data_IF_124807307231
#
_entry.id   IF_124807307231
#
_cell.length_a   1.000
_cell.length_b   1.000
_cell.length_c   1.000
_cell.angle_alpha   90.00
_cell.angle_beta   90.00
_cell.angle_gamma   90.00
#
_symmetry.space_group_name_H-M   'P 1'
#
loop_
_entity.id
_entity.type
_entity.pdbx_description
1 polymer ?
#
# COMPACT_ATOMS: atom_id res chain seq x y z
N UNK A 1 -12.53 -26.46 2.03
CA UNK A 1 -12.11 -25.12 1.34
C UNK A 1 -11.15 -24.64 2.54
N UNK A 2 -9.67 -24.54 2.40
CA UNK A 2 -8.77 -23.70 2.92
C UNK A 2 -8.93 -22.35 3.09
N UNK A 3 -9.04 -21.53 3.88
CA UNK A 3 -9.27 -20.18 3.99
C UNK A 3 -7.51 -19.38 3.66
N UNK A 4 -7.86 -18.72 2.26
CA UNK A 4 -6.11 -18.97 1.76
C UNK A 4 -5.61 -17.37 2.17
N UNK A 5 -7.23 -16.55 2.22
CA UNK A 5 -6.61 -14.75 2.70
C UNK A 5 -5.60 -14.91 3.92
N UNK A 6 -5.45 -15.51 5.02
CA UNK A 6 -4.59 -15.17 5.88
C UNK A 6 -2.90 -15.07 5.63
N UNK A 7 -2.94 -16.59 4.96
CA UNK A 7 -1.73 -17.07 4.38
C UNK A 7 -1.23 -16.02 3.41
N UNK A 8 -1.78 -15.96 2.87
CA UNK A 8 -1.82 -14.42 1.39
C UNK A 8 -1.03 -13.35 2.06
N UNK A 9 -2.27 -12.92 3.44
CA UNK A 9 -1.64 -11.53 3.82
C UNK A 9 -0.42 -11.68 4.31
N UNK A 10 -0.22 -12.73 5.00
CA UNK A 10 1.19 -12.61 5.24
C UNK A 10 2.37 -13.02 4.82
N UNK A 11 2.18 -13.68 3.52
CA UNK A 11 3.56 -13.33 2.67
C UNK A 11 3.35 -11.65 1.88
N UNK A 12 2.18 -11.10 1.80
CA UNK A 12 2.23 -9.83 1.16
C UNK A 12 3.06 -8.95 1.97
N UNK A 13 2.39 -8.77 3.64
CA UNK A 13 3.14 -8.31 4.48
C UNK A 13 4.56 -8.10 4.19
N UNK A 14 5.51 -9.50 4.83
CA UNK A 14 6.51 -10.04 4.54
C UNK A 14 7.31 -9.35 3.16
N UNK A 15 6.44 -9.19 1.86
CA UNK A 15 7.02 -8.95 0.81
C UNK A 15 7.47 -7.50 0.69
N UNK A 16 6.05 -6.93 1.42
CA UNK A 16 6.02 -5.04 1.21
C UNK A 16 6.75 -4.82 2.31
N UNK A 17 6.97 -5.20 3.78
CA UNK A 17 8.30 -5.03 4.78
C UNK A 17 9.56 -5.37 4.20
N UNK A 18 10.09 -6.14 4.02
CA UNK A 18 11.04 -6.55 3.07
C UNK A 18 11.80 -5.43 2.06
N UNK A 19 10.82 -5.06 0.92
CA UNK A 19 10.74 -4.04 0.13
C UNK A 19 11.28 -2.61 0.86
N UNK A 20 10.10 -2.01 1.60
CA UNK A 20 10.46 -1.07 2.44
C UNK A 20 11.80 -0.54 3.13
N UNK A 21 11.82 -1.72 3.98
CA UNK A 21 13.59 -1.93 4.54
C UNK A 21 14.62 -1.72 3.86
N UNK A 22 14.36 -2.71 2.25
CA UNK A 22 15.98 -2.28 1.73
C UNK A 22 15.54 -0.80 0.55
N UNK A 23 14.26 -0.28 0.50
CA UNK A 23 14.09 1.08 -0.14
C UNK A 23 15.28 2.03 0.03
N UNK A 24 15.95 2.64 -0.53
CA UNK A 24 16.46 3.93 -0.14
C UNK A 24 16.35 4.80 0.12
N UNK A 25 14.68 5.21 -0.84
CA UNK A 25 14.23 6.62 -0.66
C UNK A 25 13.59 6.27 0.43
N UNK A 26 13.15 5.48 0.67
CA UNK A 26 12.50 5.45 2.43
C UNK A 26 13.58 5.67 3.46
N UNK A 27 14.39 5.03 3.33
CA UNK A 27 15.20 5.12 4.61
C UNK A 27 16.20 6.47 4.42
N UNK A 28 16.18 7.27 3.28
CA UNK A 28 16.66 8.75 3.27
C UNK A 28 15.83 9.72 3.72
N UNK A 29 14.21 9.22 3.73
CA UNK A 29 12.91 9.60 3.96
C UNK A 29 13.18 9.79 5.71
N UNK A 30 13.30 8.76 6.04
CA UNK A 30 13.57 8.53 7.39
C UNK A 30 14.32 8.99 8.06
N UNK A 31 15.83 8.99 7.89
CA UNK A 31 16.96 9.80 8.70
C UNK A 31 16.61 11.15 8.42
N UNK A 32 15.84 11.98 7.11
CA UNK A 32 15.52 13.26 6.72
C UNK A 32 14.48 13.95 8.37
N UNK A 33 13.47 12.85 8.50
CA UNK A 33 12.09 13.11 9.14
C UNK A 33 12.92 13.20 10.61
N UNK A 34 13.65 12.37 10.89
CA UNK A 34 14.39 12.41 12.57
C UNK A 34 15.46 13.18 12.76
N UNK A 35 15.73 13.95 11.32
CA UNK A 35 16.64 15.02 11.80
C UNK A 35 16.13 16.42 11.66
N UNK A 36 14.71 16.06 12.03
CA UNK A 36 13.66 17.40 11.65
C UNK A 36 14.18 18.42 10.37
N UNK A 37 14.43 17.20 9.11
CA UNK A 37 15.23 17.78 7.93
C UNK A 37 14.00 17.94 6.71
N UNK A 38 12.67 16.95 6.94
CA UNK A 38 12.18 16.65 5.90
C UNK A 38 11.07 17.91 5.89
N UNK A 39 10.89 17.92 4.84
CA UNK A 39 10.15 18.77 4.19
C UNK A 39 8.16 18.73 3.99
N UNK A 40 7.17 19.23 3.76
CA UNK A 40 5.35 18.47 3.26
C UNK A 40 5.66 18.17 1.48
N UNK A 41 6.41 18.39 1.10
CA UNK A 41 7.14 17.73 -0.54
C UNK A 41 7.57 16.63 -0.17
N UNK A 42 8.64 16.48 0.94
CA UNK A 42 9.03 14.92 0.86
C UNK A 42 7.86 13.87 1.11
N UNK A 43 7.18 14.08 1.88
CA UNK A 43 5.81 13.56 2.09
C UNK A 43 5.47 12.87 0.19
N UNK A 44 5.10 13.48 0.11
CA UNK A 44 4.73 12.70 -2.04
C UNK A 44 5.97 11.68 -2.53
N UNK A 45 7.27 11.88 -2.36
CA UNK A 45 8.09 11.20 -3.00
C UNK A 45 8.18 9.83 -1.91
N UNK A 46 7.93 9.85 -0.30
CA UNK A 46 7.51 8.92 0.60
C UNK A 46 6.62 8.29 -0.04
N UNK A 47 5.59 8.76 -0.04
CA UNK A 47 4.51 7.82 -0.53
C UNK A 47 3.89 7.12 -1.88
N UNK A 48 4.84 8.08 -2.92
CA UNK A 48 4.89 6.95 -4.07
C UNK A 48 6.00 6.07 -3.16
N UNK A 49 7.39 5.61 -3.03
CA UNK A 49 8.08 4.95 -2.91
C UNK A 49 7.40 3.75 -1.92
N UNK A 50 6.49 4.10 -0.80
CA UNK A 50 5.72 3.03 -0.29
C UNK A 50 4.74 2.58 -1.61
N UNK A 51 4.14 3.28 -2.14
CA UNK A 51 3.33 2.43 -3.36
C UNK A 51 3.63 1.55 -4.13
N UNK A 52 4.91 1.90 -4.62
CA UNK A 52 5.93 0.80 -5.24
C UNK A 52 6.44 -0.32 -4.78
N UNK A 53 6.44 -0.12 -3.63
CA UNK A 53 6.98 -1.03 -2.77
C UNK A 53 5.63 -2.28 -2.42
N UNK A 54 4.38 -1.03 -2.51
CA UNK A 54 3.05 -2.18 -2.04
C UNK A 54 2.47 -3.25 -3.26
N UNK A 55 3.06 -2.23 -4.67
CA UNK A 55 2.87 -2.69 -5.97
C UNK A 55 3.50 -4.02 -6.50
N UNK A 56 5.08 -3.73 -5.93
CA UNK A 56 5.56 -4.74 -6.06
C UNK A 56 5.07 -6.05 -4.96
N UNK A 57 5.07 -6.10 -4.03
CA UNK A 57 4.63 -6.94 -3.09
C UNK A 57 2.69 -7.78 -3.68
N UNK A 58 2.64 -7.04 -4.04
CA UNK A 58 0.96 -7.51 -4.49
C UNK A 58 1.10 -8.26 -5.87
N UNK A 59 2.19 -7.73 -6.87
CA UNK A 59 2.05 -8.44 -8.23
C UNK A 59 3.38 -9.85 -7.83
N UNK A 60 4.03 -9.96 -6.48
CA UNK A 60 4.53 -11.18 -6.41
C UNK A 60 3.88 -12.19 -6.07
N UNK A 61 2.72 -11.85 -5.19
CA UNK A 61 2.07 -12.99 -4.16
C UNK A 61 0.86 -13.08 -4.90
N UNK A 62 0.19 -11.73 -5.42
CA UNK A 62 -1.55 -12.26 -6.23
C UNK A 62 -1.10 -12.76 -7.36
N UNK A 63 -1.07 -14.51 -7.52
CA UNK A 63 -1.04 -15.06 -8.67
C UNK A 63 -2.16 -16.06 -9.00
N UNK A 64 -2.38 -17.00 -9.74
CA UNK A 64 -3.40 -17.61 -9.69
C UNK A 64 -3.05 -19.04 -9.39
N UNK A 65 -2.07 -19.89 -9.34
CA UNK A 65 -1.68 -20.96 -8.12
C UNK A 65 -1.81 -20.73 -6.90
N UNK A 66 -1.82 -18.84 -6.26
CA UNK A 66 -2.16 -18.75 -5.10
C UNK A 66 -3.66 -18.52 -4.63
N UNK A 67 -4.68 -18.89 -5.68
CA UNK A 67 -5.91 -18.24 -5.84
C UNK A 67 -7.09 -19.29 -5.69
N UNK A 68 -7.91 -19.39 -4.96
CA UNK A 68 -9.07 -20.80 -5.50
C UNK A 68 -9.56 -20.06 -7.12
N UNK A 69 -9.19 -21.05 -7.99
CA UNK A 69 -9.71 -21.49 -8.84
C UNK A 69 -9.40 -20.47 -9.92
N UNK A 70 -8.41 -19.74 -9.75
CA UNK A 70 -7.51 -18.93 -10.24
C UNK A 70 -8.36 -17.51 -10.11
N UNK A 71 -8.98 -17.20 -9.31
CA UNK A 71 -9.62 -16.05 -9.30
C UNK A 71 -9.58 -15.13 -7.73
N UNK A 72 -9.40 -14.21 -8.04
CA UNK A 72 -9.50 -13.14 -7.37
C UNK A 72 -11.15 -12.41 -6.24
N UNK A 73 -11.60 -13.23 -5.88
CA UNK A 73 -12.75 -12.61 -4.96
C UNK A 73 -12.51 -11.79 -4.31
N UNK A 74 -13.76 -11.06 -4.53
CA UNK A 74 -14.17 -9.68 -3.72
C UNK A 74 -13.15 -10.06 -1.56
N UNK A 75 -13.98 -10.88 -0.78
CA UNK A 75 -13.39 -11.78 0.18
C UNK A 75 -11.60 -11.67 0.28
N UNK A 76 -11.22 -12.23 -0.46
CA UNK A 76 -9.63 -12.25 -0.67
C UNK A 76 -8.96 -10.79 -0.75
N UNK A 77 -9.14 -10.03 -1.58
CA UNK A 77 -8.80 -9.30 -2.15
C UNK A 77 -9.15 -7.99 -0.80
N UNK A 78 -10.14 -8.00 -0.40
CA UNK A 78 -10.83 -6.56 0.91
C UNK A 78 -9.85 -7.51 2.12
N UNK A 79 -9.50 -8.76 2.61
CA UNK A 79 -8.33 -8.91 3.79
C UNK A 79 -6.80 -9.22 2.92
N UNK A 80 -6.48 -9.06 1.96
CA UNK A 80 -5.52 -8.83 1.58
C UNK A 80 -4.81 -7.85 1.23
N UNK A 81 -5.72 -7.44 0.02
CA UNK A 81 -5.14 -5.55 -0.65
C UNK A 81 -4.93 -5.05 0.37
N UNK A 82 -6.81 -4.26 0.75
CA UNK A 82 -7.02 -3.57 1.79
C UNK A 82 -6.42 -3.33 2.86
N UNK A 83 -6.31 -4.26 3.74
CA UNK A 83 -4.80 -3.69 5.02
C UNK A 83 -3.78 -3.64 4.67
N UNK A 84 -3.25 -3.74 3.44
CA UNK A 84 -1.78 -3.42 3.05
C UNK A 84 -2.05 -1.80 2.22
N UNK A 85 -3.03 -1.54 2.22
CA UNK A 85 -3.56 -0.04 1.75
C UNK A 85 -3.61 0.91 2.74
N UNK A 86 -4.31 0.21 3.82
CA UNK A 86 -4.42 0.90 5.03
C UNK A 86 -3.47 1.46 5.97
N UNK A 87 -2.76 -0.04 5.96
CA UNK A 87 -0.92 0.57 6.16
C UNK A 87 -0.13 1.68 5.54
N UNK A 88 -0.36 1.45 4.03
CA UNK A 88 0.54 2.99 3.17
C UNK A 88 -0.12 3.80 3.82
N UNK A 89 -1.57 4.14 3.77
CA UNK A 89 -2.14 5.07 4.26
C UNK A 89 -2.25 5.89 5.70
N UNK A 90 -1.75 4.79 6.73
CA UNK A 90 -1.14 5.03 8.10
C UNK A 90 0.58 5.66 8.21
N UNK A 91 1.20 4.94 6.52
CA UNK A 91 2.54 5.24 7.09
C UNK A 91 2.71 6.80 6.55
N UNK A 92 1.98 6.99 5.32
CA UNK A 92 2.06 8.22 4.61
C UNK A 92 1.63 9.22 5.86
N UNK A 93 0.45 9.26 6.58
CA UNK A 93 -0.19 10.59 6.89
C UNK A 93 0.30 10.33 8.70
N UNK A 94 1.33 9.46 9.04
CA UNK A 94 2.10 9.67 10.43
C UNK A 94 3.18 10.50 9.82
N UNK A 95 3.57 10.23 8.62
CA UNK A 95 5.19 11.16 8.72
C UNK A 95 4.58 12.51 8.34
N UNK A 96 3.29 12.95 7.53
CA UNK A 96 2.69 13.94 7.34
C UNK A 96 2.17 14.74 8.53
N UNK A 97 1.98 14.22 9.69
CA UNK A 97 1.43 14.76 11.10
C UNK A 97 2.85 15.09 11.78
N UNK A 98 4.10 13.95 11.60
CA UNK A 98 5.32 14.43 12.44
C UNK A 98 6.26 15.46 11.44
N UNK A 99 5.83 15.89 10.18
CA UNK A 99 6.31 17.41 9.79
C UNK A 99 5.62 18.20 10.44
N UNK A 100 4.43 18.22 9.94
CA UNK A 100 3.78 19.37 10.69
C UNK A 100 4.26 19.93 12.45
N UNK A 101 3.91 18.74 13.02
CA UNK A 101 4.44 18.99 14.73
C UNK A 101 6.02 20.01 14.65
N UNK A 102 6.96 19.30 14.11
CA UNK A 102 7.96 19.51 13.85
C UNK A 102 8.68 21.00 13.31
N UNK A 103 7.14 21.65 12.21
CA UNK A 103 7.13 22.63 11.74
C UNK A 103 6.28 23.46 12.76
N UNK A 104 5.50 23.14 13.47
CA UNK A 104 4.41 23.98 14.66
C UNK A 104 5.50 24.42 15.61
N UNK A 105 6.23 23.13 16.07
CA UNK A 105 7.12 23.50 17.29
C UNK A 105 7.90 24.51 17.23
N UNK A 106 8.68 24.27 15.96
CA UNK A 106 9.61 25.89 15.11
C UNK A 106 8.73 26.67 15.35
N UNK A 107 8.03 26.87 14.92
CA UNK A 107 7.12 28.61 15.25
C UNK A 107 6.67 28.85 16.63
N UNK A 108 6.85 27.98 17.09
CA UNK A 108 6.15 28.11 18.36
C UNK A 108 4.36 27.78 18.30
N UNK A 109 4.15 27.76 17.65
CA UNK A 109 2.25 27.06 17.38
C UNK A 109 2.20 25.89 17.99
N UNK A 110 1.09 25.78 18.50
CA UNK A 110 0.78 24.33 19.28
C UNK A 110 -0.89 24.18 18.73
N UNK A 111 -0.24 23.81 17.58
CA UNK A 111 -1.46 22.96 16.75
C UNK A 111 -1.30 21.33 16.77
N UNK A 112 -2.46 20.39 16.86
CA UNK A 112 -2.80 19.04 16.09
C UNK A 112 -2.63 18.90 15.00
N UNK A 113 -1.85 17.92 14.35
CA UNK A 113 -2.08 17.86 12.98
C UNK A 113 -2.78 17.08 12.65
N UNK A 114 -3.87 17.39 11.59
CA UNK A 114 -4.60 16.62 10.69
C UNK A 114 -4.67 15.53 10.10
N UNK A 115 -4.97 14.43 10.34
CA UNK A 115 -5.12 12.94 10.04
C UNK A 115 -5.80 12.88 8.54
N UNK A 116 -5.94 12.44 7.52
CA UNK A 116 -6.50 12.17 6.64
C UNK A 116 -7.63 11.06 6.83
N UNK A 117 -8.86 11.34 6.78
CA UNK A 117 -9.68 9.72 6.57
C UNK A 117 -9.28 8.77 5.58
N UNK A 118 -9.21 7.71 6.11
CA UNK A 118 -9.12 6.41 5.07
C UNK A 118 -10.27 6.07 3.72
N UNK A 119 -9.57 6.64 2.69
CA UNK A 119 -10.00 6.72 1.74
C UNK A 119 -11.19 5.38 1.33
N UNK A 120 -11.97 5.10 1.95
CA UNK A 120 -12.98 3.89 1.87
C UNK A 120 -13.41 3.35 0.39
N UNK A 121 -14.29 4.02 -0.25
CA UNK A 121 -15.23 4.48 -1.50
C UNK A 121 -13.84 4.10 -2.33
N UNK A 122 -12.47 5.05 -2.26
CA UNK A 122 -12.06 4.85 -3.76
C UNK A 122 -11.12 3.41 -3.53
N UNK A 123 -11.06 3.10 -2.07
CA UNK A 123 -10.41 1.40 -2.36
C UNK A 123 -11.10 0.56 -2.77
N UNK A 124 -12.50 0.39 -2.25
CA UNK A 124 -13.53 -0.35 -2.88
C UNK A 124 -13.26 -0.11 -4.60
N UNK A 125 -13.29 0.87 -5.40
CA UNK A 125 -13.68 1.11 -6.22
C UNK A 125 -12.15 0.36 -7.41
N UNK A 126 -10.76 0.58 -6.60
CA UNK A 126 -9.91 0.08 -6.73
C UNK A 126 -9.75 -1.82 -6.77
N UNK A 127 -10.55 -2.13 -5.79
CA UNK A 127 -10.23 -3.17 -5.33
C UNK A 127 -11.03 -4.11 -6.75
N UNK A 128 -12.54 -3.32 -7.16
CA UNK A 128 -13.27 -3.86 -8.40
C UNK A 128 -12.93 -3.82 -9.83
N UNK A 129 -12.20 -2.45 -9.18
CA UNK A 129 -11.16 -2.51 -11.05
C UNK A 129 -10.12 -3.42 -11.12
N UNK A 130 -9.29 -3.96 -9.86
CA UNK A 130 -8.47 -4.90 -10.19
C UNK A 130 -9.05 -6.53 -10.32
N UNK A 131 -9.99 -6.72 -9.69
CA UNK A 131 -10.62 -8.20 -10.23
C UNK A 131 -11.36 -8.13 -11.42
N UNK A 132 -12.06 -6.78 -11.94
CA UNK A 132 -12.72 -7.36 -13.48
C UNK A 132 -11.54 -6.87 -14.48
N UNK A 133 -9.89 -6.12 -14.42
CA UNK A 133 -8.73 -6.74 -15.11
C UNK A 133 -8.29 -8.12 -14.90
N UNK A 134 -8.12 -8.41 -13.79
CA UNK A 134 -8.03 -9.93 -14.02
C UNK A 134 -9.19 -11.07 -14.46
N UNK A 135 -9.92 -11.05 -14.42
CA UNK A 135 -11.09 -11.73 -15.53
C UNK A 135 -10.74 -11.16 -16.61
N UNK A 136 -10.69 -10.41 -17.11
CA UNK A 136 -10.94 -10.01 -18.76
C UNK A 136 -9.23 -10.29 -19.10
N UNK A 137 -8.29 -10.35 -18.31
CA UNK A 137 -6.58 -11.03 -19.28
C UNK A 137 -7.08 -12.70 -19.08
N UNK A 138 -7.51 -12.97 -18.28
CA UNK A 138 -8.20 -14.71 -18.11
C UNK A 138 -8.48 -14.94 -19.52
N UNK A 139 -9.38 -13.91 -20.07
CA UNK A 139 -10.72 -13.79 -21.36
C UNK A 139 -10.06 -14.05 -22.45
N UNK A 140 -9.00 -13.20 -22.36
CA UNK A 140 -7.99 -12.82 -23.80
C UNK A 140 -6.90 -13.68 -24.02
N UNK A 141 -6.50 -14.48 -23.10
CA UNK A 141 -5.55 -15.78 -22.88
C UNK A 141 -6.12 -16.94 -23.63
N UNK A 142 -7.34 -17.34 -23.36
CA UNK A 142 -7.65 -18.40 -23.92
C UNK A 142 -8.14 -18.10 -25.55
N UNK A 143 -8.38 -17.01 -25.90
CA UNK A 143 -8.33 -16.73 -27.36
C UNK A 143 -7.21 -16.91 -28.27
N UNK A 144 -6.17 -17.04 -27.65
CA UNK A 144 -4.41 -17.12 -28.17
C UNK A 144 -4.46 -18.72 -28.50
N UNK A 145 -4.86 -19.13 -27.62
CA UNK A 145 -4.44 -20.78 -28.00
C UNK A 145 -6.16 -21.71 -28.56
N UNK A 146 -6.41 -20.84 -29.44
CA UNK A 146 -7.45 -21.28 -30.75
C UNK A 146 -6.91 -21.11 -32.01
#
# INVERSE_FOLDING_TARGET
MEDVAPKLYEKIEKAFTGKVNRNMDIRAFKEKLRNSQAKPEDVSLYARALGECASAALIENIRQDELPDGKLYWNIAERTIKPLLERVHGMVNDAASEIQKQIDSTRNVHLNPVRAEFPEERIRALLNGLMQALEEAEEDGEEENL
#
